data_IF_281714388175
#
_entry.id   IF_281714388175
#
_cell.length_a   1.000
_cell.length_b   1.000
_cell.length_c   1.000
_cell.angle_alpha   90.00
_cell.angle_beta   90.00
_cell.angle_gamma   90.00
#
_symmetry.space_group_name_H-M   'P 1'
#
loop_
_entity.id
_entity.type
_entity.pdbx_description
1 polymer ?
#
# COMPACT_ATOMS: atom_id res chain seq x y z
N UNK A 1 -16.24 -2.95 -0.86
CA UNK A 1 -14.70 -2.51 -0.51
C UNK A 1 -13.88 -3.41 -0.64
N UNK A 2 -13.96 -4.83 0.15
CA UNK A 2 -13.27 -5.75 0.16
C UNK A 2 -12.33 -6.49 -0.62
N UNK A 3 -13.36 -6.60 -1.86
CA UNK A 3 -12.81 -7.04 -3.37
C UNK A 3 -11.30 -6.11 -3.87
N UNK A 4 -11.53 -4.79 -3.29
CA UNK A 4 -10.68 -3.97 -3.92
C UNK A 4 -8.81 -3.81 -3.28
N UNK A 5 -9.52 -4.20 -2.17
CA UNK A 5 -8.26 -4.68 -0.86
C UNK A 5 -7.54 -5.54 -1.59
N UNK A 6 -8.43 -7.00 -1.69
CA UNK A 6 -8.09 -8.36 -2.69
C UNK A 6 -7.24 -8.31 -3.46
N UNK A 7 -8.00 -7.31 -4.57
CA UNK A 7 -7.37 -6.82 -6.07
C UNK A 7 -5.91 -5.95 -5.53
N UNK A 8 -5.87 -5.05 -4.64
CA UNK A 8 -4.60 -4.51 -4.24
C UNK A 8 -3.51 -5.21 -3.89
N UNK A 9 -4.03 -6.57 -2.76
CA UNK A 9 -2.78 -7.45 -2.19
C UNK A 9 -2.23 -8.22 -3.49
N UNK A 10 -3.26 -9.07 -4.15
CA UNK A 10 -2.86 -9.71 -5.38
C UNK A 10 -1.57 -9.00 -6.13
N UNK A 11 -2.04 -7.82 -6.77
CA UNK A 11 -1.28 -7.13 -7.70
C UNK A 11 -0.07 -6.51 -7.23
N UNK A 12 0.03 -6.11 -5.53
CA UNK A 12 1.38 -5.92 -4.83
C UNK A 12 2.20 -7.22 -4.84
N UNK A 13 1.81 -8.53 -4.38
CA UNK A 13 2.51 -9.73 -4.67
C UNK A 13 2.85 -9.66 -5.98
N UNK A 14 2.34 -9.62 -6.75
CA UNK A 14 2.67 -9.92 -8.17
C UNK A 14 3.92 -8.88 -8.57
N UNK A 15 3.12 -7.60 -8.26
CA UNK A 15 4.62 -6.49 -8.50
C UNK A 15 6.07 -6.77 -7.65
N UNK A 16 6.00 -7.24 -6.08
CA UNK A 16 7.10 -7.81 -5.74
C UNK A 16 7.71 -8.95 -6.29
N UNK A 17 7.05 -9.64 -6.65
CA UNK A 17 7.41 -10.58 -7.36
C UNK A 17 8.17 -10.60 -9.01
N UNK A 18 7.49 -9.59 -9.20
CA UNK A 18 8.34 -8.59 -10.47
C UNK A 18 9.41 -8.70 -10.24
N UNK A 19 10.02 -7.58 -9.63
CA UNK A 19 11.11 -6.89 -8.83
C UNK A 19 12.52 -8.44 -8.42
N UNK A 20 12.06 -9.11 -8.94
CA UNK A 20 13.00 -10.31 -8.14
C UNK A 20 13.91 -10.40 -9.93
N UNK A 21 13.30 -9.47 -10.57
CA UNK A 21 13.84 -9.76 -12.01
C UNK A 21 14.74 -8.29 -12.76
N UNK A 22 14.89 -7.86 -11.31
CA UNK A 22 15.83 -6.16 -11.85
C UNK A 22 16.37 -6.19 -10.53
N UNK A 23 17.75 -5.36 -10.97
CA UNK A 23 18.80 -5.43 -10.24
C UNK A 23 18.45 -4.45 -8.82
N UNK A 24 19.04 -4.75 -7.43
CA UNK A 24 18.65 -3.82 -6.57
C UNK A 24 19.25 -2.47 -6.69
N UNK A 25 20.11 -2.00 -7.52
CA UNK A 25 20.68 -0.65 -7.82
C UNK A 25 19.25 -0.16 -8.95
N UNK A 26 18.84 -0.76 -9.77
CA UNK A 26 17.68 -0.25 -10.65
C UNK A 26 16.07 -0.37 -9.40
N UNK A 27 16.12 -1.33 -8.54
CA UNK A 27 14.83 -0.99 -8.09
C UNK A 27 15.14 0.32 -7.19
N UNK A 28 16.06 0.80 -6.92
CA UNK A 28 16.75 2.19 -5.61
C UNK A 28 16.77 3.16 -6.19
N UNK A 29 17.09 2.83 -7.40
CA UNK A 29 17.32 4.24 -8.62
C UNK A 29 16.38 5.61 -8.60
N UNK A 30 16.93 6.69 -8.45
CA UNK A 30 16.30 7.77 -8.37
C UNK A 30 15.51 7.90 -9.76
N UNK A 31 14.35 7.79 -9.91
CA UNK A 31 13.41 8.30 -11.14
C UNK A 31 12.15 9.70 -10.82
N UNK A 32 11.90 9.97 -12.25
CA UNK A 32 10.71 11.23 -12.20
C UNK A 32 9.33 10.09 -11.90
N UNK A 33 8.89 11.34 -11.05
CA UNK A 33 7.66 10.82 -10.66
C UNK A 33 7.07 9.98 -9.60
N UNK A 34 6.10 10.23 -8.91
CA UNK A 34 5.84 9.42 -7.61
C UNK A 34 6.43 9.93 -6.21
N UNK A 35 6.50 9.02 -5.41
CA UNK A 35 8.11 8.98 -4.31
C UNK A 35 9.18 8.64 -4.44
N UNK A 36 9.68 8.53 -5.90
CA UNK A 36 11.38 8.63 -6.29
C UNK A 36 12.41 7.03 -6.59
N UNK A 37 11.37 6.25 -6.13
CA UNK A 37 11.68 4.83 -6.35
C UNK A 37 11.17 3.75 -6.67
N UNK A 38 11.26 2.68 -7.49
CA UNK A 38 10.18 1.50 -7.52
C UNK A 38 10.45 0.32 -6.17
N UNK A 39 11.58 0.80 -5.05
CA UNK A 39 11.65 -0.31 -4.03
C UNK A 39 10.98 0.76 -3.00
N UNK A 40 11.67 2.02 -2.96
CA UNK A 40 10.36 3.27 -2.14
C UNK A 40 8.82 3.47 -2.19
N UNK A 41 8.57 3.16 -3.57
CA UNK A 41 7.52 2.80 -4.01
C UNK A 41 6.09 2.06 -3.63
N UNK A 42 6.81 0.76 -3.26
CA UNK A 42 6.53 -0.44 -2.58
C UNK A 42 6.27 -0.36 -1.43
N UNK A 43 7.10 0.42 -0.39
CA UNK A 43 7.62 0.99 1.14
C UNK A 43 6.30 1.42 0.84
N UNK A 44 6.01 2.81 0.76
CA UNK A 44 5.65 3.52 0.98
C UNK A 44 3.56 3.40 0.89
N UNK A 45 3.45 2.14 -0.36
CA UNK A 45 2.01 1.91 -0.06
C UNK A 45 1.97 1.08 1.17
N UNK A 46 2.91 -0.09 1.61
CA UNK A 46 2.57 -0.65 2.76
C UNK A 46 2.49 -0.33 3.96
N UNK A 47 3.57 0.80 3.92
CA UNK A 47 3.19 2.21 5.28
C UNK A 47 2.31 2.47 4.96
N UNK A 48 1.71 3.15 3.85
CA UNK A 48 -0.01 4.32 4.40
C UNK A 48 -0.74 3.50 4.67
N UNK A 49 -0.72 2.52 3.95
CA UNK A 49 -2.15 1.31 4.25
C UNK A 49 -1.87 0.44 5.63
N UNK A 50 -0.75 0.51 6.39
CA UNK A 50 -0.88 0.06 7.70
C UNK A 50 -0.98 0.99 8.43
N UNK A 51 -0.26 2.13 8.14
CA UNK A 51 -0.51 3.46 9.33
C UNK A 51 -2.27 3.80 9.09
N UNK A 52 -2.75 3.75 8.52
CA UNK A 52 -4.03 4.29 8.24
C UNK A 52 -4.90 3.25 8.84
N UNK A 53 -4.76 1.85 8.61
CA UNK A 53 -5.78 0.89 9.27
C UNK A 53 -5.22 0.63 10.18
N UNK A 54 -3.97 0.43 11.38
CA UNK A 54 -3.69 0.94 12.54
C UNK A 54 -4.11 1.62 13.35
N UNK A 55 -4.00 3.00 12.88
CA UNK A 55 -5.23 4.20 13.24
C UNK A 55 -6.53 3.66 13.64
N UNK A 56 -7.34 2.92 12.60
CA UNK A 56 -8.79 2.95 12.53
C UNK A 56 -8.98 1.66 13.26
N UNK A 57 -7.81 0.66 13.89
CA UNK A 57 -7.97 -0.21 14.84
C UNK A 57 -7.93 0.51 16.27
N UNK A 58 -7.50 1.67 16.74
CA UNK A 58 -7.37 2.27 17.59
C UNK A 58 -6.17 2.51 18.19
N UNK A 59 -5.40 1.50 18.01
CA UNK A 59 -3.92 1.45 18.28
C UNK A 59 -3.01 2.65 18.63
N UNK A 60 -3.22 3.69 17.95
CA UNK A 60 -2.00 5.01 18.38
C UNK A 60 -1.36 5.18 16.91
N UNK A 61 -0.08 5.55 17.03
CA UNK A 61 1.01 5.72 16.44
C UNK A 61 1.81 4.42 15.95
N UNK A 62 1.85 4.19 14.92
CA UNK A 62 1.92 2.69 13.69
C UNK A 62 3.04 2.50 14.07
N UNK A 63 4.03 1.41 14.81
CA UNK A 63 5.26 0.77 15.08
C UNK A 63 6.30 0.86 13.93
N UNK A 64 6.38 1.82 12.94
CA UNK A 64 6.83 1.53 11.78
C UNK A 64 8.72 2.06 11.77
N UNK A 65 9.13 0.89 11.03
CA UNK A 65 11.01 1.25 10.84
C UNK A 65 11.38 1.97 9.93
N UNK A 66 12.29 2.67 9.67
CA UNK A 66 12.41 3.70 8.82
C UNK A 66 12.78 3.08 7.42
N UNK A 67 12.55 3.34 6.05
CA UNK A 67 12.70 3.05 5.07
C UNK A 67 14.36 2.58 4.81
N UNK A 68 15.43 3.00 4.98
CA UNK A 68 16.49 2.24 5.46
C UNK A 68 16.86 1.08 5.93
N UNK A 69 16.16 0.42 7.09
CA UNK A 69 16.44 -0.42 7.67
C UNK A 69 15.56 -1.62 6.61
N UNK A 70 14.74 -1.36 5.88
CA UNK A 70 13.85 -2.14 5.15
C UNK A 70 14.58 -2.22 3.13
N UNK A 71 15.88 -1.30 3.00
CA UNK A 71 16.14 -1.17 1.59
C UNK A 71 16.48 -2.43 1.04
N UNK A 72 16.09 -3.35 1.16
CA UNK A 72 16.07 -4.34 0.03
C UNK A 72 14.85 -5.14 -0.10
N UNK A 73 14.44 -5.70 -1.49
CA UNK A 73 13.53 -6.75 -1.63
C UNK A 73 12.36 -7.85 -0.67
N UNK A 74 13.82 -8.19 -0.45
CA UNK A 74 13.12 -9.27 0.68
C UNK A 74 12.49 -8.63 2.02
N UNK A 75 13.43 -8.19 2.39
CA UNK A 75 12.81 -6.99 3.51
C UNK A 75 11.49 -6.65 3.82
N UNK A 76 11.03 -5.61 2.21
CA UNK A 76 10.13 -5.51 2.02
C UNK A 76 9.12 -6.52 1.97
N UNK A 77 9.27 -7.28 1.20
CA UNK A 77 8.41 -8.53 1.45
C UNK A 77 8.09 -9.14 3.17
N UNK A 78 8.67 -9.17 3.73
CA UNK A 78 8.64 -9.77 4.99
C UNK A 78 7.51 -8.83 5.63
N UNK A 79 7.88 -7.21 5.81
CA UNK A 79 7.76 -6.39 5.69
C UNK A 79 5.75 -5.94 5.48
N UNK A 80 5.46 -6.45 3.91
CA UNK A 80 4.48 -6.38 3.55
C UNK A 80 3.28 -8.10 4.08
N UNK A 81 4.24 -8.32 4.53
CA UNK A 81 3.35 -9.90 4.65
C UNK A 81 3.21 -9.36 6.43
N UNK A 82 4.17 -9.10 7.20
CA UNK A 82 3.49 -8.45 8.42
C UNK A 82 2.48 -7.43 8.85
N UNK A 83 2.50 -6.30 7.87
CA UNK A 83 1.46 -5.39 7.64
C UNK A 83 0.17 -6.29 7.38
N UNK A 84 0.24 -7.31 6.42
CA UNK A 84 -0.86 -7.70 5.55
C UNK A 84 -2.11 -9.12 6.95
N UNK A 85 -0.81 -9.10 7.88
CA UNK A 85 -1.16 -10.36 8.78
C UNK A 85 -1.87 -8.97 9.83
N UNK A 86 -1.44 -8.35 10.24
CA UNK A 86 -2.07 -7.09 11.65
C UNK A 86 -3.09 -6.81 10.77
N UNK A 87 -3.24 -6.24 9.68
CA UNK A 87 -4.87 -4.96 9.15
C UNK A 87 -5.69 -6.53 8.37
N UNK A 88 -5.41 -7.25 7.82
CA UNK A 88 -6.33 -8.02 7.18
C UNK A 88 -7.43 -8.17 7.94
N UNK A 89 -7.70 -8.44 9.26
CA UNK A 89 -9.21 -9.04 9.71
C UNK A 89 -9.86 -7.83 10.13
N UNK A 90 -9.07 -6.85 10.17
CA UNK A 90 -9.68 -5.56 10.26
C UNK A 90 -10.96 -4.80 9.10
N UNK A 91 -9.88 -5.42 7.65
CA UNK A 91 -10.44 -5.62 6.27
C UNK A 91 -11.81 -6.14 6.10
N UNK A 92 -11.66 -7.80 6.64
CA UNK A 92 -12.29 -8.61 6.47
C UNK A 92 -13.50 -8.34 7.24
N UNK A 93 -13.63 -7.89 8.23
CA UNK A 93 -14.66 -7.57 9.72
C UNK A 93 -15.28 -6.19 9.23
N UNK A 94 -14.75 -5.43 8.16
CA UNK A 94 -15.48 -4.59 7.52
C UNK A 94 -17.27 -4.51 7.16
N UNK A 95 -17.31 -3.12 8.32
CA UNK A 95 -19.38 -3.35 7.91
C UNK A 95 -19.50 -2.01 8.02
N UNK A 96 -20.90 -1.88 7.25
CA UNK A 96 -21.72 -0.43 6.83
C UNK A 96 -21.91 0.34 8.12
N UNK A 97 -21.79 0.00 9.81
CA UNK A 97 -21.42 0.89 10.53
C UNK A 97 -20.42 1.52 11.08
N UNK A 98 -19.47 1.01 10.13
CA UNK A 98 -18.23 1.83 10.34
C UNK A 98 -17.84 2.72 9.53
N UNK A 99 -18.51 3.14 8.24
CA UNK A 99 -18.25 4.33 7.32
C UNK A 99 -18.16 5.61 8.34
N UNK A 100 -19.15 5.21 8.80
CA UNK A 100 -19.61 7.00 9.74
C UNK A 100 -18.75 6.92 10.89
N UNK A 101 -18.17 6.65 11.25
CA UNK A 101 -17.35 6.30 12.51
C UNK A 101 -16.01 7.62 12.47
N UNK A 102 -15.02 7.70 13.08
CA UNK A 102 -14.42 9.39 13.13
C UNK A 102 -13.28 9.19 14.14
N UNK A 103 -12.16 8.93 12.45
CA UNK A 103 -10.69 8.67 13.37
C UNK A 103 -10.90 10.48 14.39
N UNK A 104 -10.00 10.55 15.06
CA UNK A 104 -9.97 12.12 15.22
C UNK A 104 -8.47 12.24 15.38
N UNK A 105 -7.31 12.95 14.51
CA UNK A 105 -6.37 13.47 14.85
C UNK A 105 -6.04 14.75 15.33
N UNK A 106 -4.51 14.65 15.46
CA UNK A 106 -4.06 16.15 15.70
C UNK A 106 -2.90 16.49 14.49
N UNK A 107 -3.20 17.42 13.32
CA UNK A 107 -2.39 17.86 12.33
C UNK A 107 -1.16 18.72 13.30
N UNK A 108 -0.19 19.07 12.48
CA UNK A 108 1.26 19.26 12.91
C UNK A 108 1.13 20.62 12.86
N UNK A 109 -0.11 21.81 13.08
CA UNK A 109 -0.19 23.06 13.93
C UNK A 109 -1.02 22.51 14.99
N UNK A 110 -1.17 21.31 15.50
CA UNK A 110 -2.17 20.59 16.91
C UNK A 110 -3.93 21.07 16.75
N UNK A 111 -4.15 21.33 15.77
CA UNK A 111 -5.79 21.57 15.39
C UNK A 111 -5.65 20.30 15.44
N UNK A 112 -7.27 19.98 16.04
CA UNK A 112 -8.02 18.49 15.38
C UNK A 112 -8.53 18.53 14.24
N UNK A 113 -8.09 17.17 13.57
CA UNK A 113 -8.95 16.67 12.62
C UNK A 113 -9.50 15.31 12.50
N UNK A 114 -10.21 15.38 11.59
CA UNK A 114 -11.63 14.39 11.84
C UNK A 114 -11.73 14.02 10.38
N UNK A 115 -11.45 12.55 10.29
CA UNK A 115 -11.59 11.72 8.70
C UNK A 115 -12.90 10.54 9.38
N UNK A 116 -13.64 10.52 7.94
CA UNK A 116 -14.56 9.01 7.96
C UNK A 116 -13.42 7.76 8.33
N UNK A 117 -14.07 6.83 8.56
CA UNK A 117 -13.80 6.06 8.68
C UNK A 117 -13.75 5.37 6.94
N UNK A 118 -14.95 5.47 6.57
CA UNK A 118 -15.11 4.97 4.99
C UNK A 118 -14.31 5.79 4.17
N UNK A 119 -13.86 7.17 4.45
CA UNK A 119 -13.12 8.02 3.48
C UNK A 119 -11.82 7.62 3.69
N UNK A 120 -11.33 7.07 4.66
CA UNK A 120 -9.91 6.32 5.04
C UNK A 120 -9.90 5.17 3.60
N UNK A 121 -10.76 4.30 4.11
CA UNK A 121 -10.59 3.10 3.53
C UNK A 121 -10.39 3.56 1.89
N UNK A 122 -11.40 4.23 1.64
CA UNK A 122 -11.28 4.52 0.30
C UNK A 122 -9.92 5.55 -0.50
N UNK A 123 -9.55 5.80 0.78
CA UNK A 123 -7.87 6.64 0.15
C UNK A 123 -7.25 5.39 -0.08
N UNK A 124 -7.04 4.69 1.08
CA UNK A 124 -6.13 4.07 1.21
C UNK A 124 -6.26 2.86 -0.51
N UNK A 125 -7.63 2.34 -0.90
CA UNK A 125 -7.43 1.63 -2.45
C UNK A 125 -6.76 2.70 -3.42
N UNK A 126 -7.67 4.03 -3.18
CA UNK A 126 -7.08 5.02 -4.52
C UNK A 126 -5.60 4.93 -4.87
N UNK A 127 -4.88 5.29 -3.10
CA UNK A 127 -3.11 5.51 -2.92
C UNK A 127 -2.53 3.87 -3.31
N UNK A 128 -3.11 3.05 -3.27
CA UNK A 128 -2.12 1.97 -3.40
C UNK A 128 -2.28 2.18 -5.43
N UNK A 129 -3.50 1.98 -5.85
CA UNK A 129 -3.94 2.03 -7.39
C UNK A 129 -3.26 2.94 -8.31
N UNK A 130 -3.26 4.56 -7.38
CA UNK A 130 -2.15 5.44 -8.41
C UNK A 130 -0.73 5.45 -8.13
N UNK A 131 -0.18 4.76 -7.22
CA UNK A 131 1.18 4.36 -6.78
C UNK A 131 1.61 3.37 -7.67
N UNK A 132 0.70 2.39 -7.84
CA UNK A 132 1.37 0.82 -8.98
C UNK A 132 1.13 1.39 -10.51
N UNK A 133 0.07 2.59 -10.38
CA UNK A 133 -0.31 3.02 -12.18
C UNK A 133 1.47 3.78 -12.42
N UNK A 134 2.51 4.49 -11.70
CA UNK A 134 3.77 4.94 -11.84
C UNK A 134 4.59 3.62 -11.66
N UNK A 135 4.51 2.29 -11.15
CA UNK A 135 5.17 1.34 -11.64
C UNK A 135 5.39 0.92 -12.99
N UNK A 136 4.28 0.80 -13.38
CA UNK A 136 3.65 0.06 -15.22
C UNK A 136 4.44 1.26 -15.24
N UNK A 137 4.83 2.12 -15.40
CA UNK A 137 5.48 3.36 -16.69
C UNK A 137 7.02 3.28 -16.59
N UNK A 138 7.58 2.69 -15.02
CA UNK A 138 8.33 2.91 -15.07
C UNK A 138 9.15 1.43 -15.42
N UNK A 139 8.61 -0.13 -15.06
CA UNK A 139 8.47 -1.14 -16.30
C UNK A 139 8.89 -1.10 -17.27
N UNK A 140 8.30 0.10 -18.11
CA UNK A 140 8.46 0.45 -19.42
C UNK A 140 9.80 0.50 -19.77
N UNK A 141 9.86 1.64 -19.29
CA UNK A 141 11.78 1.96 -19.07
C UNK A 141 12.65 1.32 -18.88
N UNK A 142 12.54 0.19 -18.07
CA UNK A 142 13.76 -0.56 -18.28
C UNK A 142 13.22 -1.64 -19.08
N UNK A 143 12.40 -1.52 -20.24
CA UNK A 143 12.05 -2.99 -21.83
C UNK A 143 11.55 -4.02 -20.55
N UNK A 144 10.57 -4.06 -19.63
CA UNK A 144 9.86 -5.02 -19.03
C UNK A 144 8.17 -4.97 -19.41
N UNK A 145 7.78 -5.90 -19.43
CA UNK A 145 6.54 -5.76 -19.35
C UNK A 145 5.92 -5.50 -18.21
N UNK A 146 5.11 -4.64 -17.88
CA UNK A 146 4.24 -4.47 -16.54
C UNK A 146 3.21 -5.49 -15.82
N UNK A 147 3.14 -5.91 -14.72
CA UNK A 147 2.09 -6.54 -13.95
C UNK A 147 0.46 -5.93 -14.26
N UNK A 148 -0.11 -6.96 -15.10
CA UNK A 148 -1.79 -6.39 -15.50
C UNK A 148 -2.26 -5.61 -14.10
N UNK A 149 -3.05 -4.38 -14.34
CA UNK A 149 -3.96 -3.51 -13.40
C UNK A 149 -5.01 -4.26 -13.66
N UNK A 150 -5.55 -5.21 -14.29
CA UNK A 150 -6.73 -5.45 -14.95
C UNK A 150 -7.46 -5.94 -13.48
N UNK A 151 -8.64 -5.47 -13.18
CA UNK A 151 -9.13 -6.12 -11.49
C UNK A 151 -10.26 -7.14 -12.24
N UNK A 152 -10.48 -7.69 -13.71
CA UNK A 152 -11.43 -8.48 -14.08
C UNK A 152 -10.39 -9.89 -14.40
N UNK A 153 -10.96 -11.03 -14.31
CA UNK A 153 -10.52 -12.06 -14.67
C UNK A 153 -9.12 -12.46 -13.60
N UNK A 154 -9.29 -12.15 -12.20
CA UNK A 154 -8.37 -12.32 -11.12
C UNK A 154 -8.58 -13.50 -9.63
N UNK A 155 -9.80 -14.02 -10.43
CA UNK A 155 -10.52 -15.28 -9.98
C UNK A 155 -11.03 -14.50 -8.13
N UNK A 156 -11.64 -13.12 -7.87
CA UNK A 156 -11.64 -12.23 -6.69
C UNK A 156 -13.72 -12.20 -6.70
N UNK A 157 -13.90 -12.84 -7.54
CA UNK A 157 -15.97 -12.84 -7.79
C UNK A 157 -15.79 -14.52 -8.39
N UNK A 158 -15.49 -15.23 -8.39
CA UNK A 158 -15.32 -16.52 -8.60
C UNK A 158 -15.91 -18.12 -7.30
#
# INVERSE_FOLDING_TARGET
>A
MQKLFEYNWQVRKDWLAWCEQVSEEELLKKRVGGVGSILYTLFHIIDVEFSWIYCLQGNGEPPLPPFEELASLQKIRDFSEQCHTAIAPFVYDWNDGLEEKLLTDLNNEGETERFKYGEIMRHVIAHEIHHIGQLSIWSRELGLKPITANLIRRGLFD
#
